data_IF_681486799881
#
_entry.id   IF_681486799881
#
_cell.length_a   1.000
_cell.length_b   1.000
_cell.length_c   1.000
_cell.angle_alpha   90.00
_cell.angle_beta   90.00
_cell.angle_gamma   90.00
#
_symmetry.space_group_name_H-M   'P 1'
#
loop_
_entity.id
_entity.type
_entity.pdbx_description
1 polymer ?
#
# COMPACT_ATOMS: atom_id res chain seq x y z
N UNK A 1 73.55 79.35 -10.56
CA UNK A 1 73.16 78.95 -9.63
C UNK A 1 71.80 78.00 -10.20
N UNK A 2 71.48 76.53 -9.56
CA UNK A 2 70.57 75.68 -9.44
C UNK A 2 68.99 75.86 -9.93
N UNK A 3 68.21 75.24 -10.53
CA UNK A 3 68.65 73.45 -10.41
C UNK A 3 66.81 73.43 -10.24
N UNK A 4 66.03 72.90 -11.26
CA UNK A 4 64.98 71.80 -11.51
C UNK A 4 63.77 71.65 -10.53
N UNK A 5 63.02 71.23 -11.22
CA UNK A 5 61.96 70.60 -10.63
C UNK A 5 60.29 71.02 -10.01
N UNK A 6 59.29 70.10 -9.48
CA UNK A 6 58.61 69.08 -10.52
C UNK A 6 57.27 68.63 -10.10
N UNK A 7 56.16 68.44 -10.37
CA UNK A 7 54.65 67.58 -9.78
C UNK A 7 53.39 68.74 -10.73
N UNK A 8 52.47 67.43 -11.66
CA UNK A 8 51.95 66.68 -11.40
C UNK A 8 51.10 66.41 -9.90
N UNK A 9 49.45 66.04 -10.45
CA UNK A 9 49.11 65.16 -11.11
C UNK A 9 47.48 65.58 -10.92
N UNK A 10 46.29 66.01 -11.30
CA UNK A 10 45.08 65.28 -12.07
C UNK A 10 43.72 65.33 -10.58
N UNK A 11 42.43 65.86 -11.00
CA UNK A 11 41.38 65.44 -10.22
C UNK A 11 40.67 64.21 -9.66
N UNK A 12 39.75 64.77 -8.79
CA UNK A 12 38.89 63.42 -7.52
C UNK A 12 38.63 63.55 -8.89
N UNK A 13 37.87 61.73 -8.61
CA UNK A 13 37.10 61.19 -9.25
C UNK A 13 36.25 60.11 -8.26
N UNK A 14 34.94 60.82 -7.73
CA UNK A 14 34.30 59.68 -6.97
C UNK A 14 33.55 58.86 -7.73
N UNK A 15 34.70 57.56 -7.75
CA UNK A 15 33.96 57.10 -8.08
C UNK A 15 32.39 56.06 -6.75
N UNK A 16 31.47 56.45 -7.01
CA UNK A 16 30.34 55.47 -6.04
C UNK A 16 30.49 53.91 -6.83
N UNK A 17 31.36 53.31 -5.91
CA UNK A 17 31.58 51.27 -5.95
C UNK A 17 30.26 51.08 -5.55
N UNK A 18 29.07 50.94 -6.49
CA UNK A 18 27.53 50.39 -6.46
C UNK A 18 28.50 48.94 -6.41
N UNK A 19 28.88 47.95 -5.66
CA UNK A 19 28.95 46.61 -5.87
C UNK A 19 27.25 45.83 -5.08
N UNK A 20 26.90 45.76 -6.41
CA UNK A 20 25.62 44.85 -6.29
C UNK A 20 26.70 43.90 -6.83
N UNK A 21 26.62 43.04 -5.25
CA UNK A 21 26.93 41.39 -5.84
C UNK A 21 25.46 40.96 -6.08
N UNK A 22 25.46 40.62 -7.27
CA UNK A 22 24.34 39.77 -7.77
C UNK A 22 24.95 38.76 -7.44
N UNK A 23 24.36 38.42 -6.29
CA UNK A 23 23.84 36.98 -6.16
C UNK A 23 22.97 36.19 -7.21
N UNK A 24 23.51 35.80 -8.10
CA UNK A 24 23.13 34.87 -8.81
C UNK A 24 22.08 33.99 -8.38
N UNK A 25 20.92 34.15 -8.29
CA UNK A 25 19.65 33.45 -7.80
C UNK A 25 19.68 31.85 -7.76
N UNK A 26 20.62 30.95 -7.94
CA UNK A 26 20.65 29.77 -7.96
C UNK A 26 19.43 29.22 -8.27
N UNK A 27 19.33 28.34 -9.74
CA UNK A 27 17.75 28.06 -10.02
C UNK A 27 17.48 27.27 -8.78
N UNK A 28 15.67 27.89 -8.52
CA UNK A 28 15.40 25.87 -7.10
C UNK A 28 15.10 25.02 -7.62
N UNK A 29 16.02 24.22 -6.33
CA UNK A 29 16.25 22.72 -6.86
C UNK A 29 14.45 22.03 -7.24
N UNK A 30 15.08 21.27 -8.38
CA UNK A 30 13.63 20.49 -9.12
C UNK A 30 13.70 19.32 -9.07
N UNK A 31 12.52 18.79 -8.72
CA UNK A 31 12.24 17.41 -7.87
C UNK A 31 10.53 17.25 -9.31
N UNK A 32 11.35 15.78 -9.61
CA UNK A 32 10.50 14.86 -11.04
C UNK A 32 9.96 14.46 -10.11
N UNK A 33 8.37 13.83 -10.25
CA UNK A 33 7.74 13.47 -10.18
C UNK A 33 7.42 12.33 -11.30
N UNK A 34 7.65 10.89 -11.03
CA UNK A 34 7.13 9.76 -11.95
C UNK A 34 6.24 9.00 -11.64
N UNK A 35 5.18 9.23 -11.46
CA UNK A 35 4.06 9.06 -10.38
C UNK A 35 2.80 8.30 -11.75
N UNK A 36 1.73 7.39 -11.29
CA UNK A 36 0.69 7.21 -12.11
C UNK A 36 -0.02 8.79 -11.99
N UNK A 37 -0.92 8.48 -13.10
CA UNK A 37 -1.89 9.92 -13.24
C UNK A 37 -3.25 9.79 -12.12
N UNK A 38 -3.49 8.65 -11.11
CA UNK A 38 -4.36 8.75 -10.50
C UNK A 38 -4.08 7.47 -9.51
N UNK A 39 -4.77 7.90 -8.14
CA UNK A 39 -4.70 7.23 -7.59
C UNK A 39 -4.33 7.45 -6.13
N UNK A 40 -3.91 6.52 -4.95
CA UNK A 40 -3.46 7.42 -3.66
C UNK A 40 -2.24 7.66 -3.71
N UNK A 41 -0.81 7.04 -4.62
CA UNK A 41 0.06 7.02 -4.81
C UNK A 41 -0.07 8.85 -5.68
N UNK A 42 -1.10 8.80 -6.79
CA UNK A 42 -0.60 10.17 -7.46
C UNK A 42 -1.15 11.28 -6.36
N UNK A 43 -2.04 11.07 -5.51
CA UNK A 43 -2.59 12.27 -4.19
C UNK A 43 -1.26 12.44 -3.34
N UNK A 44 -0.51 11.39 -3.18
CA UNK A 44 0.40 11.88 -1.77
C UNK A 44 1.37 12.42 -2.71
N UNK A 45 1.65 12.25 -4.10
CA UNK A 45 2.59 12.85 -5.07
C UNK A 45 2.67 14.28 -5.20
N UNK A 46 1.19 14.30 -5.12
CA UNK A 46 0.77 15.87 -5.35
C UNK A 46 0.77 16.56 -4.37
N UNK A 47 0.30 15.97 -3.11
CA UNK A 47 0.80 16.58 -1.99
C UNK A 47 2.16 16.68 -1.21
N UNK A 48 2.79 16.17 -1.60
CA UNK A 48 4.21 16.08 -1.49
C UNK A 48 4.71 17.31 -2.34
N UNK A 49 4.77 17.09 -3.72
CA UNK A 49 4.81 18.12 -4.94
C UNK A 49 4.55 19.66 -4.24
N UNK A 50 3.37 20.13 -3.60
CA UNK A 50 2.56 21.41 -3.03
C UNK A 50 3.59 21.79 -2.24
N UNK A 51 3.86 20.94 -1.01
CA UNK A 51 5.08 20.84 -0.08
C UNK A 51 6.11 21.65 0.16
N UNK A 52 6.99 20.57 -0.86
CA UNK A 52 8.50 21.16 -1.65
C UNK A 52 7.84 22.30 -2.24
N UNK A 53 6.89 22.28 -2.93
CA UNK A 53 6.88 24.12 -3.67
C UNK A 53 6.69 24.93 -2.54
N UNK A 54 5.78 24.75 -1.52
CA UNK A 54 5.82 25.91 -1.08
C UNK A 54 7.33 26.15 0.59
N UNK A 55 7.83 25.19 0.39
CA UNK A 55 9.49 25.08 0.63
C UNK A 55 10.54 25.81 -0.17
N UNK A 56 10.15 26.24 -1.35
CA UNK A 56 10.49 26.98 -2.28
C UNK A 56 11.63 26.35 -3.61
N UNK A 57 10.88 24.87 -3.56
CA UNK A 57 11.69 24.11 -4.89
C UNK A 57 10.86 24.10 -5.85
N UNK A 58 11.72 23.77 -7.15
CA UNK A 58 10.52 23.48 -8.42
C UNK A 58 10.44 21.98 -8.08
N UNK A 59 9.09 21.42 -8.62
CA UNK A 59 8.04 20.35 -9.23
C UNK A 59 7.68 20.36 -10.09
N UNK A 60 7.69 19.34 -10.67
CA UNK A 60 7.53 19.16 -12.34
C UNK A 60 6.76 17.09 -12.01
N UNK A 61 5.99 17.27 -12.68
CA UNK A 61 5.28 15.65 -13.05
C UNK A 61 5.94 15.40 -14.63
N UNK A 62 5.79 14.07 -14.76
CA UNK A 62 6.54 13.59 -15.97
C UNK A 62 5.92 11.98 -15.81
N UNK A 63 6.41 11.61 -17.29
CA UNK A 63 5.86 10.20 -17.44
C UNK A 63 7.39 9.67 -18.00
N UNK A 64 8.73 10.28 -17.94
CA UNK A 64 9.87 10.04 -18.06
C UNK A 64 11.25 11.05 -17.70
N UNK A 65 12.20 10.72 -17.20
CA UNK A 65 13.61 11.27 -17.24
C UNK A 65 13.84 12.47 -18.38
N UNK A 66 13.96 12.09 -19.24
CA UNK A 66 14.06 12.92 -20.64
C UNK A 66 15.36 13.82 -20.15
N UNK A 67 15.64 14.84 -21.30
CA UNK A 67 16.91 15.54 -21.17
C UNK A 67 17.12 16.35 -19.92
N UNK A 68 16.19 16.98 -19.02
CA UNK A 68 16.36 17.91 -17.91
C UNK A 68 17.45 16.81 -16.73
N UNK A 69 18.19 17.31 -15.77
CA UNK A 69 18.63 16.87 -14.78
C UNK A 69 17.87 17.16 -13.30
N UNK A 70 16.87 17.01 -13.03
CA UNK A 70 16.48 16.77 -12.12
C UNK A 70 17.56 16.43 -10.98
N UNK A 71 17.57 17.87 -9.87
CA UNK A 71 18.04 17.36 -7.97
C UNK A 71 17.96 16.33 -7.18
N UNK A 72 16.45 15.59 -7.76
CA UNK A 72 15.51 14.40 -7.16
C UNK A 72 14.49 14.09 -8.33
N UNK A 73 14.46 12.72 -8.30
CA UNK A 73 13.61 11.86 -8.68
C UNK A 73 12.59 10.99 -7.83
N UNK A 74 11.11 11.55 -7.79
CA UNK A 74 10.33 10.64 -7.12
C UNK A 74 9.60 9.63 -8.03
N UNK A 75 9.84 8.33 -7.56
CA UNK A 75 9.15 7.23 -8.50
C UNK A 75 8.30 6.13 -8.35
N UNK A 76 7.43 6.04 -8.74
CA UNK A 76 6.70 4.48 -8.45
C UNK A 76 7.35 3.56 -9.32
N UNK A 77 6.89 1.90 -8.55
CA UNK A 77 7.55 1.17 -9.09
C UNK A 77 6.78 0.59 -10.80
N UNK A 78 5.86 1.40 -10.58
CA UNK A 78 4.65 0.96 -11.92
C UNK A 78 5.76 1.54 -13.06
N UNK A 79 6.08 2.73 -12.66
CA UNK A 79 7.03 3.55 -13.92
C UNK A 79 8.08 3.05 -14.39
N UNK A 80 8.45 1.82 -13.82
CA UNK A 80 10.17 1.35 -13.71
C UNK A 80 9.59 -0.24 -15.01
N UNK A 81 8.87 -0.53 -15.43
CA UNK A 81 8.03 -1.58 -16.25
C UNK A 81 8.55 -1.65 -17.72
N UNK A 82 8.67 0.08 -18.10
CA UNK A 82 9.57 0.35 -19.27
C UNK A 82 10.78 0.33 -19.08
N UNK A 83 11.75 -0.37 -19.88
CA UNK A 83 13.08 -0.46 -19.93
C UNK A 83 13.75 0.90 -20.36
N UNK A 84 13.46 1.98 -21.03
CA UNK A 84 13.67 3.30 -21.10
C UNK A 84 14.05 3.58 -20.14
N UNK A 85 13.40 4.08 -19.33
CA UNK A 85 13.14 4.81 -17.98
C UNK A 85 14.08 3.95 -16.81
N UNK A 86 14.04 2.52 -16.98
CA UNK A 86 15.32 2.01 -16.25
C UNK A 86 16.66 2.30 -16.73
N UNK A 87 16.37 2.19 -17.76
CA UNK A 87 18.34 2.95 -18.08
C UNK A 87 18.65 4.08 -17.53
N UNK A 88 17.84 5.20 -18.23
CA UNK A 88 17.67 6.57 -17.80
C UNK A 88 18.02 6.99 -16.25
N UNK A 89 17.33 6.13 -15.56
CA UNK A 89 17.44 6.13 -14.02
C UNK A 89 18.54 5.53 -13.42
N UNK A 90 19.33 4.44 -14.11
CA UNK A 90 20.36 3.50 -13.65
C UNK A 90 21.82 4.45 -14.65
N UNK A 91 21.57 5.60 -15.71
CA UNK A 91 22.50 6.41 -15.89
C UNK A 91 22.30 7.58 -14.95
N UNK A 92 21.02 8.32 -14.55
CA UNK A 92 21.30 9.76 -13.88
C UNK A 92 21.40 9.22 -12.53
N UNK A 93 21.79 7.74 -11.64
CA UNK A 93 22.38 7.65 -10.21
C UNK A 93 23.61 7.97 -10.54
N UNK A 94 24.04 6.97 -11.91
CA UNK A 94 25.70 6.73 -12.26
C UNK A 94 26.28 8.35 -12.25
N UNK A 95 25.45 9.35 -12.36
CA UNK A 95 25.94 11.10 -12.73
C UNK A 95 26.10 11.53 -11.12
N UNK A 96 25.29 10.57 -10.06
CA UNK A 96 25.24 11.50 -8.50
C UNK A 96 23.91 11.62 -8.73
N UNK A 97 22.89 11.76 -9.31
CA UNK A 97 21.21 11.50 -9.20
C UNK A 97 20.49 11.05 -8.14
N UNK A 98 19.75 11.62 -7.39
CA UNK A 98 18.91 11.02 -6.32
C UNK A 98 17.67 10.57 -6.42
N UNK A 99 17.22 9.26 -6.11
CA UNK A 99 16.08 8.49 -6.50
C UNK A 99 15.34 8.23 -5.61
N UNK A 100 13.80 8.19 -4.79
CA UNK A 100 12.62 7.57 -4.13
C UNK A 100 11.92 6.88 -4.04
N UNK A 101 12.50 6.11 -4.47
CA UNK A 101 11.14 4.69 -5.35
C UNK A 101 10.62 4.72 -4.05
N UNK A 102 9.28 4.54 -4.70
CA UNK A 102 7.87 3.99 -3.85
C UNK A 102 7.81 2.88 -4.41
N UNK A 103 7.46 1.71 -3.40
CA UNK A 103 6.95 0.41 -3.79
C UNK A 103 5.88 0.12 -2.84
N UNK A 104 4.61 -0.05 -4.04
CA UNK A 104 3.57 -0.77 -3.48
C UNK A 104 3.39 -2.21 -2.95
N UNK A 105 2.75 -2.22 -1.98
CA UNK A 105 2.57 -3.54 -1.57
C UNK A 105 2.50 -4.87 -1.88
N UNK A 106 2.74 -4.68 -3.50
CA UNK A 106 2.38 -6.34 -4.15
C UNK A 106 3.36 -7.20 -4.29
N UNK A 107 3.41 -8.21 -4.70
CA UNK A 107 4.71 -9.18 -5.37
C UNK A 107 5.25 -8.85 -6.62
N UNK A 108 3.99 -8.37 -7.31
CA UNK A 108 3.90 -7.79 -8.74
C UNK A 108 5.50 -6.43 -8.73
N UNK A 109 4.73 -5.93 -7.81
CA UNK A 109 5.50 -4.39 -7.60
C UNK A 109 6.50 -4.90 -7.51
N UNK A 110 6.99 -6.18 -6.27
CA UNK A 110 8.42 -6.32 -5.90
C UNK A 110 9.11 -6.58 -7.09
N UNK A 111 8.74 -7.30 -8.02
CA UNK A 111 8.99 -7.95 -8.85
C UNK A 111 9.41 -7.10 -10.39
N UNK A 112 8.62 -5.96 -10.47
CA UNK A 112 8.67 -4.77 -11.12
C UNK A 112 10.06 -4.08 -10.43
N UNK A 113 9.84 -3.83 -9.08
CA UNK A 113 11.19 -2.87 -8.89
C UNK A 113 12.66 -3.70 -8.76
N UNK A 114 12.52 -5.29 -8.55
CA UNK A 114 13.60 -6.16 -8.30
C UNK A 114 13.89 -5.89 -9.99
N UNK A 115 13.60 -5.89 -11.05
CA UNK A 115 14.24 -5.72 -11.92
C UNK A 115 15.27 -4.27 -12.17
N UNK A 116 14.81 -3.12 -11.52
CA UNK A 116 15.68 -1.96 -11.40
C UNK A 116 16.78 -2.48 -10.31
N UNK A 117 16.13 -2.81 -8.99
CA UNK A 117 16.89 -2.90 -8.00
C UNK A 117 18.68 -3.87 -8.29
N UNK A 118 18.22 -4.77 -8.73
CA UNK A 118 19.11 -5.75 -8.95
C UNK A 118 19.92 -5.58 -9.44
N UNK A 119 20.13 -4.39 -10.34
CA UNK A 119 21.29 -3.73 -11.08
C UNK A 119 22.03 -2.97 -9.94
N UNK A 120 21.63 -2.58 -9.07
CA UNK A 120 21.91 -1.77 -7.83
C UNK A 120 22.89 -2.80 -7.01
N UNK A 121 22.81 -4.13 -6.89
CA UNK A 121 23.00 -5.67 -6.36
C UNK A 121 21.50 -5.21 -5.20
N UNK A 122 20.55 -4.76 -4.98
CA UNK A 122 19.47 -5.33 -3.99
C UNK A 122 18.38 -6.20 -4.44
N UNK A 123 17.53 -6.30 -3.46
CA UNK A 123 16.13 -7.10 -3.97
C UNK A 123 15.35 -6.93 -2.75
N UNK A 124 14.17 -6.63 -2.75
CA UNK A 124 12.82 -7.26 -2.41
C UNK A 124 12.06 -8.34 -2.39
N UNK A 125 11.88 -9.17 -1.21
CA UNK A 125 11.32 -10.57 -1.20
C UNK A 125 9.40 -9.97 -0.05
N UNK A 126 8.74 -10.59 -0.52
CA UNK A 126 7.71 -10.31 -0.11
C UNK A 126 7.95 -11.51 1.36
N UNK A 127 7.21 -10.81 2.50
CA UNK A 127 7.55 -11.60 3.67
C UNK A 127 5.78 -11.93 4.53
N UNK A 128 5.48 -13.05 4.40
CA UNK A 128 4.51 -13.75 4.90
C UNK A 128 4.15 -13.41 6.38
N UNK A 129 3.97 -12.24 6.61
CA UNK A 129 3.30 -11.46 7.81
C UNK A 129 3.38 -10.03 7.85
N UNK A 130 2.18 -10.31 8.06
CA UNK A 130 1.63 -8.80 8.11
C UNK A 130 1.88 -8.05 9.75
N UNK A 131 1.96 -8.66 10.83
CA UNK A 131 1.80 -8.19 11.78
C UNK A 131 3.13 -8.51 12.54
N UNK A 132 4.45 -6.99 12.04
CA UNK A 132 5.11 -6.69 12.35
C UNK A 132 5.26 -5.83 13.27
N UNK A 133 6.04 -5.24 14.04
CA UNK A 133 6.32 -3.76 14.61
C UNK A 133 7.10 -3.54 13.48
N UNK A 134 6.95 -1.93 13.27
CA UNK A 134 7.86 -1.51 12.46
C UNK A 134 8.88 -0.60 13.80
N UNK A 135 9.92 -0.64 13.51
CA UNK A 135 11.13 -0.29 14.47
C UNK A 135 11.36 0.69 13.46
N UNK A 136 11.63 2.32 13.36
CA UNK A 136 12.60 3.03 12.93
C UNK A 136 14.08 3.69 12.91
N UNK A 137 14.89 3.14 12.33
CA UNK A 137 16.51 3.42 12.51
C UNK A 137 16.96 4.94 12.95
N UNK A 138 17.85 5.18 13.73
CA UNK A 138 18.53 6.44 13.78
C UNK A 138 19.11 7.14 13.10
N UNK A 139 18.35 7.82 11.86
CA UNK A 139 19.13 8.29 10.93
C UNK A 139 17.77 9.89 10.06
N UNK A 140 18.42 10.57 9.47
CA UNK A 140 17.80 12.20 9.57
C UNK A 140 16.60 11.69 8.47
N UNK A 141 16.03 10.46 8.09
CA UNK A 141 15.04 10.41 7.16
C UNK A 141 14.20 10.10 8.30
N UNK A 142 14.31 9.31 9.26
CA UNK A 142 12.94 8.59 10.11
C UNK A 142 13.04 9.00 10.88
N UNK A 143 14.14 9.88 11.82
CA UNK A 143 14.11 10.29 13.25
C UNK A 143 13.34 11.36 13.66
N UNK A 144 12.55 10.93 14.82
CA UNK A 144 11.39 11.95 15.25
C UNK A 144 10.07 11.74 15.02
N UNK A 145 9.84 10.88 13.86
CA UNK A 145 8.60 10.61 13.18
C UNK A 145 7.87 8.77 14.13
N UNK A 146 6.33 8.82 13.71
CA UNK A 146 5.88 7.74 14.10
C UNK A 146 4.68 6.90 13.23
N UNK A 147 5.60 6.43 12.31
CA UNK A 147 4.54 6.31 11.21
C UNK A 147 2.98 5.66 11.46
N UNK A 148 1.78 5.58 11.14
CA UNK A 148 0.88 5.10 11.65
C UNK A 148 -0.20 3.78 10.13
N UNK A 149 0.60 4.66 9.06
CA UNK A 149 -0.11 3.37 8.24
C UNK A 149 0.96 2.17 8.01
N UNK A 150 0.20 1.29 7.13
CA UNK A 150 0.76 0.00 7.15
C UNK A 150 0.45 -0.97 5.76
N UNK A 151 1.73 -0.71 5.05
CA UNK A 151 1.08 -1.90 4.20
C UNK A 151 0.58 -2.78 4.05
N UNK A 152 -0.09 -3.32 2.90
CA UNK A 152 -1.29 -4.90 3.35
C UNK A 152 0.08 -6.14 3.26
N UNK A 153 1.29 -5.73 2.60
CA UNK A 153 2.46 -6.46 2.52
C UNK A 153 3.48 -6.23 2.90
N UNK A 154 4.26 -6.56 4.03
CA UNK A 154 5.64 -6.42 4.02
C UNK A 154 6.79 -6.86 2.84
N UNK A 155 7.61 -5.86 2.37
CA UNK A 155 9.21 -6.70 1.37
C UNK A 155 9.95 -6.25 2.30
N UNK A 156 10.91 -7.49 2.37
CA UNK A 156 12.18 -7.49 2.99
C UNK A 156 13.45 -6.95 2.04
N UNK A 157 13.96 -5.62 2.22
CA UNK A 157 15.35 -5.61 1.46
C UNK A 157 16.03 -5.75 2.01
N UNK A 158 17.01 -6.82 1.28
CA UNK A 158 18.13 -7.34 1.05
C UNK A 158 19.05 -7.28 0.00
N UNK A 159 20.40 -6.76 0.06
CA UNK A 159 21.45 -6.36 -0.81
C UNK A 159 22.73 -6.15 -0.40
N UNK A 160 23.62 -6.30 -1.41
CA UNK A 160 25.08 -5.54 -0.70
C UNK A 160 25.08 -3.79 -0.72
N UNK A 161 25.10 -3.63 -0.01
CA UNK A 161 25.27 -2.16 0.01
C UNK A 161 23.55 -1.42 0.79
N UNK A 162 22.87 -2.11 1.10
CA UNK A 162 21.70 -1.80 1.68
C UNK A 162 22.19 -1.37 2.54
N UNK A 163 21.68 -0.31 3.24
CA UNK A 163 21.65 0.40 4.98
C UNK A 163 20.16 0.75 4.95
N UNK A 164 20.14 0.03 6.56
CA UNK A 164 18.41 -0.19 7.08
C UNK A 164 18.57 1.17 7.08
N UNK A 165 17.18 1.72 6.74
CA UNK A 165 16.36 2.63 7.21
C UNK A 165 14.89 2.44 8.68
N UNK A 166 14.68 1.27 8.13
CA UNK A 166 13.67 0.82 9.49
C UNK A 166 13.40 -0.78 9.45
N UNK A 167 12.71 -1.57 10.08
CA UNK A 167 12.71 -2.70 10.12
C UNK A 167 11.29 -3.09 10.63
N UNK A 168 11.07 -4.71 10.29
CA UNK A 168 9.53 -5.19 10.52
C UNK A 168 9.90 -6.59 11.31
N UNK A 169 10.53 -6.32 12.98
CA UNK A 169 10.71 -7.93 12.87
C UNK A 169 12.05 -7.19 12.73
N UNK A 170 13.34 -8.39 12.66
CA UNK A 170 14.30 -8.95 12.00
C UNK A 170 14.55 -7.68 10.19
N UNK A 171 13.69 -8.21 10.11
CA UNK A 171 13.36 -7.82 8.04
C UNK A 171 14.19 -6.46 8.10
N UNK A 172 14.71 -6.00 6.88
CA UNK A 172 15.52 -4.12 6.36
C UNK A 172 13.58 -4.08 5.73
N UNK A 173 12.59 -3.29 5.92
CA UNK A 173 11.69 -2.89 5.12
C UNK A 173 11.55 -1.69 4.48
N UNK A 174 12.55 -0.70 4.81
CA UNK A 174 13.18 0.33 4.08
C UNK A 174 14.74 0.72 3.96
N UNK A 175 15.02 1.14 3.15
CA UNK A 175 16.67 1.18 2.85
C UNK A 175 17.32 1.87 1.95
N UNK A 176 18.35 2.52 2.30
CA UNK A 176 19.13 3.62 1.66
C UNK A 176 20.27 2.84 0.19
N UNK A 177 20.40 2.63 -1.04
CA UNK A 177 21.25 2.02 -1.62
C UNK A 177 22.06 3.45 -2.11
N UNK A 178 23.89 3.03 -2.13
CA UNK A 178 24.33 4.15 -2.76
C UNK A 178 25.03 3.14 -4.37
N UNK A 179 24.89 4.32 -4.93
CA UNK A 179 25.34 4.11 -6.30
C UNK A 179 26.14 5.16 -7.23
N UNK A 180 27.35 4.94 -7.10
CA UNK A 180 28.70 5.80 -6.79
C UNK A 180 28.72 6.92 -6.31
N UNK A 181 28.10 8.14 -7.11
CA UNK A 181 27.98 9.75 -6.04
C UNK A 181 26.35 9.90 -5.80
N UNK A 182 25.83 9.08 -6.50
CA UNK A 182 24.26 9.07 -6.24
C UNK A 182 23.52 8.02 -5.37
N UNK A 183 22.34 8.02 -5.16
CA UNK A 183 21.65 7.32 -4.12
C UNK A 183 20.24 6.89 -4.46
N UNK A 184 19.99 5.72 -3.59
CA UNK A 184 18.24 5.48 -3.78
C UNK A 184 18.06 5.28 -2.39
N UNK A 185 16.43 6.04 -2.28
CA UNK A 185 16.30 5.08 -1.26
C UNK A 185 15.02 4.39 -1.28
N UNK A 186 14.73 3.43 -0.73
CA UNK A 186 13.52 2.56 -0.97
C UNK A 186 12.31 2.38 0.27
N UNK A 187 11.06 2.94 -0.18
CA UNK A 187 9.68 2.75 0.84
C UNK A 187 8.64 2.50 0.41
N UNK A 188 7.80 1.76 0.65
CA UNK A 188 6.62 1.25 0.96
C UNK A 188 5.42 2.08 0.27
N UNK A 189 5.16 2.34 -0.94
CA UNK A 189 4.31 3.43 -1.08
C UNK A 189 3.35 3.92 -0.04
N UNK A 190 2.90 2.64 0.49
CA UNK A 190 1.61 2.82 1.52
C UNK A 190 1.57 3.73 2.98
N UNK A 191 3.05 3.66 3.02
CA UNK A 191 3.35 4.21 4.26
C UNK A 191 3.45 6.16 4.21
N UNK A 192 3.49 6.27 2.44
CA UNK A 192 3.14 7.70 2.72
C UNK A 192 2.23 8.21 2.18
N UNK A 193 1.41 7.20 0.83
CA UNK A 193 0.11 7.64 0.55
C UNK A 193 -1.61 6.72 1.01
N UNK A 194 -1.13 6.38 2.37
CA UNK A 194 -2.00 5.75 2.97
C UNK A 194 -2.39 3.96 2.20
N UNK A 195 -3.25 3.60 3.28
CA UNK A 195 -3.07 2.02 3.11
C UNK A 195 -4.16 1.37 2.19
N UNK A 196 -5.39 2.44 2.45
CA UNK A 196 -6.25 2.86 1.61
C UNK A 196 -7.18 3.25 0.56
N UNK A 197 -7.98 3.42 -0.45
CA UNK A 197 -8.45 4.23 -1.29
C UNK A 197 -9.07 5.53 -0.43
N UNK A 198 -8.78 6.50 -0.57
CA UNK A 198 -9.52 7.97 -0.32
C UNK A 198 -9.05 8.25 1.27
N UNK A 199 -7.84 7.43 1.43
CA UNK A 199 -7.26 7.45 3.05
C UNK A 199 -6.25 9.02 2.51
N UNK A 200 -6.29 10.16 3.42
CA UNK A 200 -5.09 11.50 3.34
C UNK A 200 -4.00 10.77 2.93
N UNK A 201 -2.79 10.74 2.42
CA UNK A 201 -1.75 10.77 2.95
C UNK A 201 -1.24 10.64 4.50
N UNK A 202 -0.35 10.04 4.69
CA UNK A 202 0.30 9.70 6.49
C UNK A 202 1.23 11.14 6.56
N UNK A 203 1.19 11.92 7.47
CA UNK A 203 1.09 13.50 7.63
C UNK A 203 2.79 12.59 7.98
N UNK A 204 3.33 11.89 8.81
CA UNK A 204 4.78 11.40 9.12
C UNK A 204 5.58 10.93 7.67
N UNK A 205 4.51 9.76 7.05
CA UNK A 205 5.13 9.58 6.10
C UNK A 205 5.58 10.34 4.93
N UNK A 206 3.83 11.74 4.78
CA UNK A 206 4.77 12.66 3.67
C UNK A 206 6.10 13.43 3.89
N UNK A 207 6.40 13.40 5.59
CA UNK A 207 7.68 14.18 6.09
C UNK A 207 8.95 13.33 5.63
N UNK A 208 8.72 12.02 5.93
CA UNK A 208 9.54 11.04 5.90
C UNK A 208 10.43 11.23 4.15
N UNK A 209 9.08 11.45 3.20
CA UNK A 209 9.52 11.13 1.78
C UNK A 209 10.10 12.34 1.37
N UNK A 210 9.67 13.39 1.69
CA UNK A 210 10.77 14.95 1.88
C UNK A 210 12.01 14.34 2.27
N UNK A 211 12.19 14.29 3.21
CA UNK A 211 13.22 13.75 4.02
C UNK A 211 14.43 13.34 3.26
N UNK A 212 13.81 12.19 2.70
CA UNK A 212 14.25 10.87 1.74
C UNK A 212 14.66 12.30 0.64
N UNK A 213 13.88 12.77 -0.12
CA UNK A 213 14.75 13.38 -1.07
C UNK A 213 15.54 14.44 -0.61
N UNK A 214 15.72 15.33 0.33
CA UNK A 214 16.53 16.50 0.74
C UNK A 214 17.95 15.29 1.18
N UNK A 215 17.68 13.88 1.70
CA UNK A 215 19.27 13.04 2.03
C UNK A 215 19.19 12.69 0.57
N UNK A 216 18.63 12.29 -0.19
CA UNK A 216 19.28 11.23 -1.57
C UNK A 216 20.19 12.91 -2.23
N UNK A 217 19.87 13.92 -2.25
CA UNK A 217 20.62 14.92 -2.71
C UNK A 217 20.88 15.67 -1.64
N UNK A 218 22.30 15.37 -0.87
CA UNK A 218 23.02 16.18 -0.13
C UNK A 218 23.18 17.29 -0.34
N UNK A 219 23.14 18.34 -1.65
CA UNK A 219 23.59 19.41 -2.30
C UNK A 219 22.04 20.42 -1.64
N UNK A 220 21.26 19.72 -1.60
CA UNK A 220 19.95 20.60 -1.29
C UNK A 220 20.14 21.56 -0.16
N UNK A 221 19.84 23.00 -0.41
CA UNK A 221 19.94 23.57 0.99
C UNK A 221 18.75 23.40 2.03
N UNK A 222 19.91 22.41 3.31
CA UNK A 222 19.33 22.47 4.23
C UNK A 222 18.54 23.83 5.08
N UNK A 223 17.48 23.92 4.67
CA UNK A 223 16.48 25.07 5.68
C UNK A 223 16.39 24.22 6.77
N UNK A 224 16.71 24.80 8.32
CA UNK A 224 16.01 24.25 9.53
C UNK A 224 14.84 23.71 9.67
N UNK A 225 14.29 22.30 9.09
CA UNK A 225 12.83 22.23 9.78
C UNK A 225 12.65 22.57 10.56
N UNK A 226 11.49 23.25 11.48
CA UNK A 226 11.22 23.95 12.12
C UNK A 226 11.51 23.33 13.44
N UNK A 227 11.89 23.76 14.48
CA UNK A 227 12.52 23.73 15.44
C UNK A 227 11.25 22.82 16.45
N UNK A 228 11.79 21.79 16.78
CA UNK A 228 10.90 21.30 17.94
C UNK A 228 9.76 21.74 18.95
N UNK A 229 8.83 21.77 18.05
CA UNK A 229 7.20 22.86 19.12
C UNK A 229 7.75 21.67 20.12
N UNK A 230 7.47 22.57 21.37
CA UNK A 230 8.04 21.88 22.69
C UNK A 230 7.20 21.06 23.38
N UNK A 231 7.75 19.91 23.80
CA UNK A 231 6.73 18.97 24.93
C UNK A 231 5.91 19.67 25.30
N UNK A 232 4.18 19.77 25.02
CA UNK A 232 2.97 19.85 25.94
C UNK A 232 3.21 18.47 26.28
N UNK A 233 2.97 18.37 27.87
CA UNK A 233 2.34 17.25 28.39
C UNK A 233 1.47 16.00 27.98
N UNK A 234 1.90 15.15 28.19
CA UNK A 234 0.52 13.82 28.31
C UNK A 234 -0.47 14.14 29.61
N UNK A 235 -1.74 14.15 29.06
CA UNK A 235 -2.54 13.66 29.79
C UNK A 235 -3.61 13.71 28.89
N UNK A 236 -4.11 13.03 28.23
CA UNK A 236 -5.63 12.73 27.76
C UNK A 236 -5.37 11.55 26.54
N UNK A 237 -6.39 10.50 26.19
CA UNK A 237 -6.57 9.70 25.29
C UNK A 237 -6.90 10.93 24.30
N UNK A 238 -7.19 11.22 22.66
CA UNK A 238 -8.03 11.79 22.42
C UNK A 238 -8.87 11.13 22.02
N UNK A 239 -10.56 11.72 22.13
CA UNK A 239 -11.45 11.52 21.69
C UNK A 239 -11.74 10.66 20.40
N UNK A 240 -11.90 9.99 20.57
CA UNK A 240 -12.36 8.84 19.14
C UNK A 240 -12.58 9.31 17.74
N UNK A 241 -11.74 9.35 17.16
CA UNK A 241 -11.28 9.87 15.50
C UNK A 241 -12.75 9.67 14.70
N UNK A 242 -13.68 9.96 14.74
CA UNK A 242 -14.70 10.14 13.64
C UNK A 242 -13.89 9.58 12.22
N UNK A 243 -14.55 8.32 11.80
CA UNK A 243 -13.84 7.94 10.48
C UNK A 243 -14.65 9.29 9.50
N UNK A 244 -13.68 10.02 8.68
CA UNK A 244 -14.13 11.04 7.48
C UNK A 244 -14.27 9.91 6.51
N UNK A 245 -15.21 9.34 5.99
CA UNK A 245 -15.95 8.97 4.66
C UNK A 245 -14.59 9.45 3.30
N UNK A 246 -14.23 8.59 2.49
CA UNK A 246 -13.74 9.65 1.24
C UNK A 246 -14.50 10.80 0.95
N UNK A 247 -13.58 11.65 1.08
CA UNK A 247 -14.47 12.90 0.11
C UNK A 247 -15.07 12.69 -1.69
N UNK A 248 -15.88 12.53 -1.35
CA UNK A 248 -16.84 12.66 -2.73
C UNK A 248 -16.35 13.57 -3.69
N UNK A 249 -15.17 12.93 -5.02
CA UNK A 249 -15.45 13.74 -6.26
C UNK A 249 -14.69 12.83 -7.00
N UNK A 250 -15.73 11.52 -7.15
CA UNK A 250 -16.54 10.79 -8.51
C UNK A 250 -17.81 10.14 -7.48
N UNK A 251 -19.17 11.10 -7.41
CA UNK A 251 -19.94 10.51 -7.40
C UNK A 251 -21.19 10.00 -8.72
N UNK A 252 -20.43 8.57 -8.74
CA UNK A 252 -21.43 7.61 -9.09
C UNK A 252 -22.65 7.91 -8.64
N UNK A 253 -24.01 8.31 -8.50
CA UNK A 253 -24.93 7.78 -7.84
C UNK A 253 -25.04 6.39 -6.94
N UNK A 254 -24.56 6.82 -5.63
CA UNK A 254 -24.86 5.81 -5.02
C UNK A 254 -26.77 5.43 -4.69
N UNK A 255 -27.63 5.11 -5.66
CA UNK A 255 -28.65 4.49 -5.87
C UNK A 255 -28.36 3.70 -4.85
N UNK A 256 -30.00 2.92 -4.41
CA UNK A 256 -29.67 1.65 -3.54
C UNK A 256 -30.33 0.86 -5.06
N UNK A 257 -29.06 0.13 -4.88
CA UNK A 257 -28.71 -1.16 -5.84
C UNK A 257 -29.17 -2.40 -5.13
N UNK A 258 -30.47 -3.05 -6.08
CA UNK A 258 -31.13 -4.34 -5.96
C UNK A 258 -30.28 -5.66 -6.15
N UNK A 259 -29.48 -5.81 -5.14
CA UNK A 259 -28.53 -6.87 -5.48
C UNK A 259 -29.30 -8.14 -5.31
N UNK A 260 -30.20 -8.33 -6.06
CA UNK A 260 -30.95 -9.69 -6.72
C UNK A 260 -30.56 -10.87 -7.34
N UNK A 261 -29.16 -10.54 -7.79
CA UNK A 261 -28.64 -11.77 -8.78
C UNK A 261 -27.96 -12.97 -8.59
N UNK A 262 -27.00 -13.05 -9.70
CA UNK A 262 -26.23 -14.49 -9.60
C UNK A 262 -25.24 -13.98 -8.16
N UNK A 263 -24.89 -15.78 -7.45
CA UNK A 263 -23.76 -15.42 -7.35
C UNK A 263 -22.54 -15.63 -8.00
N UNK A 264 -21.16 -14.19 -7.94
CA UNK A 264 -20.50 -14.55 -8.88
C UNK A 264 -19.45 -15.42 -7.96
N UNK A 265 -18.51 -16.39 -8.43
CA UNK A 265 -17.98 -17.52 -8.45
C UNK A 265 -16.09 -17.91 -8.60
N UNK A 266 -15.73 -16.99 -7.92
CA UNK A 266 -13.73 -17.04 -8.34
C UNK A 266 -13.28 -17.62 -7.70
N UNK A 267 -13.28 -19.13 -7.55
CA UNK A 267 -12.68 -20.29 -7.09
C UNK A 267 -12.22 -21.60 -7.71
N UNK A 268 -11.74 -21.15 -8.96
CA UNK A 268 -11.26 -22.06 -9.94
C UNK A 268 -10.34 -23.11 -9.86
N UNK A 269 -9.21 -22.83 -9.11
CA UNK A 269 -8.16 -23.49 -9.41
C UNK A 269 -8.45 -24.83 -8.63
N UNK A 270 -7.88 -26.12 -10.05
CA UNK A 270 -7.61 -27.43 -9.48
C UNK A 270 -6.52 -27.31 -9.22
N UNK A 271 -5.69 -26.89 -8.65
CA UNK A 271 -4.62 -27.52 -7.65
C UNK A 271 -4.44 -26.96 -6.10
N UNK A 272 -3.45 -27.68 -5.33
CA UNK A 272 -3.24 -28.13 -4.35
C UNK A 272 -4.58 -28.94 -3.63
N UNK A 273 -5.81 -28.01 -1.98
CA UNK A 273 -6.03 -28.74 -1.79
C UNK A 273 -7.40 -28.18 -2.04
N UNK A 274 -7.64 -27.34 -3.21
CA UNK A 274 -8.55 -26.26 -3.79
C UNK A 274 -9.86 -27.22 -4.34
N UNK A 275 -9.27 -27.91 -5.02
CA UNK A 275 -10.08 -29.70 -5.75
C UNK A 275 -10.64 -30.01 -5.10
N UNK A 276 -10.53 -30.15 -3.54
CA UNK A 276 -11.59 -30.71 -2.79
C UNK A 276 -12.32 -29.53 -1.75
N UNK A 277 -12.06 -28.34 -1.78
CA UNK A 277 -12.29 -27.30 -1.30
C UNK A 277 -13.36 -26.04 -1.80
N UNK A 278 -13.51 -26.89 -3.22
CA UNK A 278 -14.45 -26.00 -4.37
C UNK A 278 -16.09 -26.99 -4.15
N UNK A 279 -15.86 -28.51 -4.25
CA UNK A 279 -17.33 -29.07 -4.51
C UNK A 279 -17.85 -28.67 -3.03
N UNK A 280 -17.48 -28.34 -1.80
CA UNK A 280 -18.30 -28.56 -0.81
C UNK A 280 -18.53 -26.37 -0.73
N UNK A 281 -17.54 -25.74 -1.15
CA UNK A 281 -18.34 -23.99 -1.23
C UNK A 281 -19.42 -24.49 -2.21
N UNK A 282 -19.39 -24.93 -3.13
CA UNK A 282 -20.36 -24.92 -4.35
C UNK A 282 -21.79 -25.52 -3.52
N UNK A 283 -21.25 -26.60 -2.79
CA UNK A 283 -22.74 -27.32 -2.20
C UNK A 283 -23.36 -26.24 -1.15
N UNK A 284 -22.81 -25.39 -0.45
CA UNK A 284 -22.80 -24.40 0.30
C UNK A 284 -23.57 -23.38 -0.48
N UNK A 285 -23.03 -23.13 -1.60
CA UNK A 285 -23.98 -21.98 -2.47
C UNK A 285 -25.19 -22.63 -3.36
N UNK A 286 -25.48 -23.75 -3.39
CA UNK A 286 -26.47 -24.40 -4.37
C UNK A 286 -27.92 -24.36 -3.00
N UNK A 287 -27.76 -24.49 -1.68
CA UNK A 287 -28.59 -24.50 -0.93
C UNK A 287 -29.23 -23.08 -1.10
N UNK A 288 -28.41 -21.79 -1.82
CA UNK A 288 -28.88 -20.08 -1.87
C UNK A 288 -29.69 -19.91 -2.80
N UNK A 289 -30.08 -21.29 -3.54
CA UNK A 289 -31.03 -21.50 -4.88
C UNK A 289 -30.42 -19.94 -5.39
N UNK A 290 -29.53 -19.26 -5.56
CA UNK A 290 -28.96 -18.29 -6.47
C UNK A 290 -28.20 -18.80 -7.55
N UNK A 291 -28.37 -18.74 -9.23
CA UNK A 291 -27.60 -19.14 -10.23
C UNK A 291 -26.25 -18.62 -9.65
N UNK A 292 -25.56 -19.82 -10.14
CA UNK A 292 -24.06 -19.39 -9.50
C UNK A 292 -23.16 -19.18 -11.02
N UNK A 293 -22.51 -17.95 -11.44
CA UNK A 293 -21.53 -17.52 -12.74
C UNK A 293 -20.19 -17.81 -11.95
N UNK A 294 -19.66 -18.60 -12.77
CA UNK A 294 -18.40 -18.96 -12.65
C UNK A 294 -17.44 -17.70 -13.28
N UNK A 295 -16.34 -16.68 -12.45
CA UNK A 295 -15.91 -15.78 -13.13
C UNK A 295 -14.43 -16.59 -14.14
N UNK A 296 -14.78 -16.54 -15.80
CA UNK A 296 -13.78 -17.15 -16.31
C UNK A 296 -12.81 -15.73 -16.39
N UNK A 297 -11.12 -16.20 -15.79
CA UNK A 297 -10.64 -15.50 -16.32
C UNK A 297 -9.90 -15.38 -18.17
N UNK A 298 -10.11 -14.94 -18.87
CA UNK A 298 -9.92 -14.56 -20.26
C UNK A 298 -8.35 -14.03 -20.26
N UNK A 299 -7.55 -13.85 -21.55
CA UNK A 299 -6.24 -13.08 -20.97
C UNK A 299 -6.10 -11.34 -21.66
N UNK A 300 -7.64 -10.99 -22.18
CA UNK A 300 -8.05 -9.87 -22.13
C UNK A 300 -9.11 -9.62 -21.50
N UNK A 301 -8.91 -9.26 -20.40
CA UNK A 301 -10.00 -8.11 -19.20
C UNK A 301 -9.95 -8.31 -18.00
N UNK A 302 -10.51 -7.34 -17.35
CA UNK A 302 -10.93 -7.45 -15.89
C UNK A 302 -12.65 -8.69 -15.48
N UNK A 303 -12.39 -9.51 -15.17
CA UNK A 303 -13.95 -10.32 -15.00
C UNK A 303 -14.72 -10.00 -14.21
N UNK A 304 -14.52 -9.43 -12.84
CA UNK A 304 -15.19 -8.63 -11.87
C UNK A 304 -15.55 -7.57 -12.35
N UNK A 305 -15.29 -6.47 -13.12
CA UNK A 305 -15.32 -5.36 -13.66
C UNK A 305 -16.54 -5.26 -14.72
N UNK A 306 -16.82 -6.76 -15.97
CA UNK A 306 -17.57 -7.27 -16.82
C UNK A 306 -18.60 -7.30 -15.92
N UNK A 307 -18.34 -8.32 -15.16
CA UNK A 307 -19.58 -9.01 -13.96
C UNK A 307 -20.12 -8.54 -13.41
N UNK A 308 -19.83 -7.28 -13.04
CA UNK A 308 -20.41 -5.87 -11.57
C UNK A 308 -21.77 -5.30 -12.39
N UNK A 309 -21.71 -5.26 -13.30
CA UNK A 309 -22.62 -4.48 -14.26
C UNK A 309 -23.72 -5.44 -14.36
N UNK A 310 -24.46 -6.76 -13.84
CA UNK A 310 -25.00 -7.24 -13.35
C UNK A 310 -25.58 -7.54 -11.97
N UNK A 311 -24.99 -6.75 -10.61
CA UNK A 311 -25.15 -6.08 -9.63
C UNK A 311 -25.76 -7.33 -8.95
N UNK A 312 -24.59 -8.63 -8.42
CA UNK A 312 -24.45 -9.89 -7.89
C UNK A 312 -24.79 -9.76 -6.86
N UNK A 313 -25.66 -10.49 -5.89
CA UNK A 313 -26.05 -10.70 -4.86
C UNK A 313 -25.01 -11.42 -3.68
N UNK A 314 -24.29 -11.95 -4.27
CA UNK A 314 -22.98 -12.53 -3.54
C UNK A 314 -21.48 -12.74 -4.87
N UNK A 315 -21.02 -12.05 -4.06
CA UNK A 315 -19.02 -12.43 -4.87
C UNK A 315 -18.57 -13.16 -4.10
N UNK A 316 -17.93 -14.22 -4.50
CA UNK A 316 -17.33 -15.74 -3.76
C UNK A 316 -15.89 -15.79 -4.60
N UNK A 317 -15.16 -15.19 -3.45
CA UNK A 317 -13.37 -14.45 -3.60
C UNK A 317 -12.57 -15.60 -2.86
N UNK A 318 -11.80 -16.43 -3.96
CA UNK A 318 -10.67 -17.48 -3.62
C UNK A 318 -8.72 -16.96 -3.60
N UNK A 319 -8.19 -17.25 -3.10
CA UNK A 319 -6.72 -16.99 -2.92
C UNK A 319 -6.29 -17.73 -3.75
N UNK A 320 -6.58 -17.68 -5.68
CA UNK A 320 -6.12 -18.88 -6.69
C UNK A 320 -5.45 -18.05 -7.29
N UNK A 321 -5.66 -16.50 -7.63
CA UNK A 321 -5.04 -15.86 -8.90
C UNK A 321 -5.03 -14.72 -8.35
N UNK A 322 -4.04 -13.71 -9.15
CA UNK A 322 -4.02 -12.40 -9.10
C UNK A 322 -5.64 -11.42 -9.20
N UNK A 323 -5.38 -10.06 -9.12
CA UNK A 323 -6.38 -9.30 -8.98
C UNK A 323 -6.13 -7.93 -9.53
N UNK A 324 -6.40 -7.76 -11.05
CA UNK A 324 -5.91 -6.42 -11.36
C UNK A 324 -6.75 -5.32 -10.25
N UNK A 325 -6.05 -3.72 -10.69
CA UNK A 325 -6.55 -2.94 -9.99
C UNK A 325 -7.60 -2.27 -10.34
N UNK A 326 -8.21 -1.98 -11.23
CA UNK A 326 -9.73 -2.05 -11.93
C UNK A 326 -10.56 -3.41 -11.13
N UNK A 327 -9.90 -4.86 -10.73
CA UNK A 327 -11.46 -5.28 -10.07
C UNK A 327 -11.26 -5.24 -8.56
N UNK A 328 -10.13 -4.62 -8.27
CA UNK A 328 -9.91 -4.44 -6.80
C UNK A 328 -10.49 -3.18 -6.38
N UNK A 329 -10.65 -2.33 -7.37
CA UNK A 329 -11.67 -0.96 -6.94
C UNK A 329 -12.94 -0.95 -7.30
N UNK A 330 -13.11 -1.69 -8.38
CA UNK A 330 -14.81 -2.54 -8.30
C UNK A 330 -15.24 -3.26 -7.01
N UNK A 331 -14.49 -4.31 -6.56
CA UNK A 331 -14.83 -4.91 -5.59
C UNK A 331 -14.97 -3.77 -4.32
N UNK A 332 -14.28 -2.82 -3.97
CA UNK A 332 -14.57 -2.14 -2.85
C UNK A 332 -15.46 -1.30 -3.02
N UNK A 333 -16.20 -0.75 -4.20
CA UNK A 333 -17.32 0.21 -4.81
C UNK A 333 -18.37 -0.56 -4.63
N UNK A 334 -18.41 -2.09 -4.99
CA UNK A 334 -19.88 -3.02 -4.96
C UNK A 334 -19.98 -2.95 -3.68
N UNK A 335 -18.61 -3.44 -2.45
CA UNK A 335 -19.06 -3.64 -0.95
C UNK A 335 -19.72 -1.98 -0.59
N UNK A 336 -19.28 -0.77 -0.69
CA UNK A 336 -19.43 0.65 -0.56
C UNK A 336 -20.94 0.51 -0.50
N UNK A 337 -21.66 0.32 -2.06
CA UNK A 337 -23.07 0.55 -2.33
C UNK A 337 -23.77 -0.95 -1.54
N UNK A 338 -23.53 -1.37 -0.63
CA UNK A 338 -24.37 -3.03 -0.15
C UNK A 338 -24.03 -4.45 -0.75
N UNK A 339 -22.74 -4.36 -1.55
CA UNK A 339 -22.68 -5.81 -1.77
C UNK A 339 -21.84 -6.65 -0.48
N UNK A 340 -22.07 -7.82 -1.44
CA UNK A 340 -22.00 -8.95 -0.10
C UNK A 340 -20.99 -9.94 -0.72
N UNK A 341 -19.65 -10.58 0.09
CA UNK A 341 -18.57 -10.62 -0.47
C UNK A 341 -18.08 -11.86 0.81
N UNK A 342 -17.69 -13.23 0.28
CA UNK A 342 -17.68 -14.23 0.65
C UNK A 342 -16.13 -14.55 0.23
N UNK A 343 -14.95 -14.55 1.02
CA UNK A 343 -13.31 -14.52 0.69
C UNK A 343 -13.08 -16.17 1.79
N UNK A 344 -12.53 -16.41 0.29
CA UNK A 344 -11.43 -17.94 1.19
C UNK A 344 -10.19 -17.74 0.69
N UNK A 345 -9.53 -17.84 2.27
CA UNK A 345 -8.17 -18.33 2.12
C UNK A 345 -7.72 -19.75 1.70
N UNK A 346 -6.97 -19.74 1.39
CA UNK A 346 -6.20 -21.48 1.30
C UNK A 346 -4.81 -21.21 0.40
N UNK A 347 -3.52 -21.56 1.20
CA UNK A 347 -2.93 -21.78 1.08
C UNK A 347 -1.82 -22.70 1.44
N UNK A 348 -1.26 -23.53 0.82
CA UNK A 348 -0.17 -24.83 0.80
C UNK A 348 0.76 -24.18 1.27
N UNK A 349 2.46 -25.24 1.78
CA UNK A 349 3.52 -24.84 1.02
C UNK A 349 3.75 -24.72 -0.14
N UNK A 350 4.05 -23.61 -0.53
CA UNK A 350 4.60 -23.56 -2.36
C UNK A 350 3.82 -22.36 -2.71
N UNK A 351 2.51 -21.94 -2.20
CA UNK A 351 1.65 -21.24 -3.23
C UNK A 351 1.05 -19.93 -1.94
N UNK A 352 2.42 -19.38 -0.85
CA UNK A 352 1.92 -18.56 -0.14
C UNK A 352 1.18 -17.08 -0.84
N UNK A 353 2.34 -16.70 -1.65
CA UNK A 353 2.01 -16.05 -2.85
C UNK A 353 0.65 -15.71 -3.21
N UNK A 354 -0.48 -16.72 -3.02
CA UNK A 354 -1.83 -16.08 -3.01
C UNK A 354 -2.75 -15.54 -2.35
N UNK A 355 -1.99 -15.63 -0.72
CA UNK A 355 -3.31 -14.53 -0.23
C UNK A 355 -2.66 -13.32 -0.04
N UNK A 356 -1.02 -13.00 -0.32
CA UNK A 356 -0.91 -11.70 -0.81
C UNK A 356 -2.39 -10.76 -2.07
N UNK A 357 -2.19 -11.58 -3.31
CA UNK A 357 -3.63 -11.43 -3.92
C UNK A 357 -4.58 -11.34 -3.44
N UNK A 358 -5.27 -12.20 -2.62
CA UNK A 358 -6.10 -11.91 -2.02
C UNK A 358 -6.33 -10.76 -0.68
N UNK A 359 -5.06 -10.81 -0.11
CA UNK A 359 -4.99 -9.53 0.94
C UNK A 359 -5.38 -8.14 -0.41
N UNK A 360 -4.50 -7.69 -1.60
CA UNK A 360 -5.08 -6.49 -1.91
C UNK A 360 -6.49 -6.52 -2.23
N UNK A 361 -7.09 -7.68 -2.45
CA UNK A 361 -8.70 -7.29 -2.93
C UNK A 361 -9.69 -6.69 -1.97
N UNK A 362 -8.63 -7.86 -0.52
CA UNK A 362 -9.66 -7.62 0.99
C UNK A 362 -8.91 -5.91 1.81
N UNK A 363 -8.01 -5.73 1.41
CA UNK A 363 -7.73 -4.69 2.48
C UNK A 363 -8.27 -3.34 2.57
N UNK A 364 -8.64 -2.96 0.66
CA UNK A 364 -9.76 -1.70 0.97
C UNK A 364 -11.00 -1.57 1.71
N UNK A 365 -11.43 -2.82 2.43
CA UNK A 365 -12.45 -3.54 2.92
C UNK A 365 -11.95 -3.86 4.12
N UNK A 366 -11.04 -3.47 4.88
CA UNK A 366 -10.88 -3.59 6.26
C UNK A 366 -10.91 -4.87 6.78
N UNK A 367 -10.36 -5.94 6.07
CA UNK A 367 -10.20 -7.45 6.32
C UNK A 367 -8.76 -8.19 5.36
N UNK A 368 -7.94 -8.82 6.24
CA UNK A 368 -7.07 -9.57 5.37
C UNK A 368 -6.97 -11.18 6.41
N UNK A 369 -5.68 -11.82 5.44
CA UNK A 369 -5.44 -12.89 5.90
C UNK A 369 -4.14 -13.17 6.06
N UNK A 370 -3.74 -14.11 7.01
CA UNK A 370 -2.31 -14.01 7.16
C UNK A 370 -2.06 -16.00 7.54
N UNK A 371 -1.27 -16.60 7.01
CA UNK A 371 -0.40 -17.54 7.97
C UNK A 371 -0.02 -17.66 9.29
N UNK A 372 -0.22 -18.51 10.25
CA UNK A 372 0.13 -19.07 11.43
C UNK A 372 -0.90 -18.97 12.68
N UNK A 373 -2.40 -19.22 12.34
CA UNK A 373 -3.42 -19.39 12.94
C UNK A 373 -2.77 -21.35 13.39
N UNK A 374 -2.60 -21.07 15.10
CA UNK A 374 -2.06 -22.42 15.66
C UNK A 374 -3.19 -23.84 15.35
N UNK A 375 -3.12 -24.41 15.71
CA UNK A 375 -4.15 -25.47 15.90
C UNK A 375 -4.84 -25.71 17.22
N UNK A 376 -6.04 -25.91 17.52
CA UNK A 376 -6.44 -25.84 18.97
C UNK A 376 -7.82 -26.00 19.05
N UNK A 377 -8.35 -25.98 19.66
CA UNK A 377 -9.98 -26.06 20.19
C UNK A 377 -10.38 -24.37 19.38
N UNK A 378 -12.01 -24.72 18.64
CA UNK A 378 -12.24 -23.63 17.98
C UNK A 378 -13.07 -23.06 18.69
N UNK A 379 -13.53 -21.63 19.50
CA UNK A 379 -14.61 -21.10 19.82
C UNK A 379 -15.36 -20.15 19.11
N UNK A 380 -16.56 -20.51 18.97
CA UNK A 380 -17.49 -19.51 18.15
C UNK A 380 -17.77 -18.51 19.07
N UNK A 381 -16.90 -17.15 18.44
CA UNK A 381 -17.99 -15.73 19.85
C UNK A 381 -18.95 -15.34 19.18
N UNK A 382 -19.68 -14.58 20.06
CA UNK A 382 -21.04 -14.17 19.96
C UNK A 382 -21.23 -13.04 18.87
N UNK A 383 -21.60 -13.28 17.67
CA UNK A 383 -21.43 -12.73 16.48
C UNK A 383 -22.99 -12.57 15.61
N UNK A 384 -23.41 -11.88 14.60
CA UNK A 384 -24.70 -12.07 14.29
C UNK A 384 -24.47 -13.25 12.93
N UNK A 385 -23.34 -13.96 12.91
CA UNK A 385 -23.21 -14.94 11.91
C UNK A 385 -23.14 -16.03 12.20
N UNK A 386 -22.87 -16.53 13.47
CA UNK A 386 -23.06 -18.00 14.07
C UNK A 386 -23.90 -17.90 15.32
N UNK A 387 -24.72 -18.87 15.13
CA UNK A 387 -25.69 -18.94 16.78
C UNK A 387 -24.59 -19.25 17.66
N UNK A 388 -25.13 -18.88 19.19
CA UNK A 388 -24.30 -19.01 20.35
C UNK A 388 -24.34 -20.03 20.53
N UNK A 389 -22.73 -20.95 20.90
CA UNK A 389 -22.67 -22.12 21.89
C UNK A 389 -22.32 -23.47 20.61
N UNK A 390 -22.48 -22.97 19.15
CA UNK A 390 -21.86 -23.83 18.23
C UNK A 390 -21.09 -24.16 18.37
N UNK A 391 -20.46 -26.31 18.60
CA UNK A 391 -19.29 -25.96 18.62
C UNK A 391 -18.42 -26.90 17.23
N UNK A 392 -17.67 -26.13 16.75
CA UNK A 392 -16.69 -26.17 15.67
C UNK A 392 -15.34 -26.90 16.21
N UNK A 393 -14.94 -27.37 17.26
CA UNK A 393 -14.09 -28.85 17.60
C UNK A 393 -12.77 -27.91 17.30
N UNK A 394 -11.86 -29.67 17.14
CA UNK A 394 -10.74 -29.03 16.90
C UNK A 394 -10.10 -28.46 15.35
N UNK A 395 -9.74 -27.19 14.93
CA UNK A 395 -9.00 -26.80 14.01
C UNK A 395 -7.65 -26.99 13.68
N UNK A 396 -6.99 -27.81 12.72
CA UNK A 396 -5.34 -27.81 12.46
C UNK A 396 -4.60 -26.09 12.26
N UNK A 397 -3.58 -25.89 12.77
CA UNK A 397 -3.05 -24.85 11.85
C UNK A 397 -3.56 -24.40 11.01
N UNK A 398 -3.45 -22.90 10.16
CA UNK A 398 -3.87 -22.41 9.01
C UNK A 398 -4.24 -20.86 9.18
N UNK A 399 -4.72 -20.51 8.65
CA UNK A 399 -5.27 -19.14 8.41
C UNK A 399 -5.63 -18.17 9.54
N UNK A 400 -4.86 -16.89 9.90
CA UNK A 400 -5.68 -16.06 10.66
C UNK A 400 -6.49 -15.02 9.47
N UNK A 401 -7.30 -14.75 9.91
CA UNK A 401 -8.52 -13.99 9.63
C UNK A 401 -8.38 -12.02 10.51
N UNK A 402 -7.59 -11.13 10.24
CA UNK A 402 -7.45 -9.84 11.03
C UNK A 402 -7.80 -9.08 9.97
N UNK A 403 -7.63 -7.47 10.50
CA UNK A 403 -7.89 -6.52 10.07
C UNK A 403 -8.85 -5.17 10.90
N UNK A 404 -8.21 -3.95 10.18
CA UNK A 404 -8.84 -3.09 11.40
C UNK A 404 -10.67 -2.65 11.75
N UNK A 405 -11.32 -3.98 10.55
CA UNK A 405 -12.89 -3.61 10.24
C UNK A 405 -13.24 -5.21 10.65
N UNK A 406 -11.73 -6.08 11.34
CA UNK A 406 -12.22 -7.25 11.38
C UNK A 406 -12.80 -7.90 12.35
N UNK A 407 -14.52 -8.66 12.78
CA UNK A 407 -14.74 -8.87 13.66
C UNK A 407 -14.82 -10.65 13.71
N UNK A 408 -14.49 -11.01 14.81
CA UNK A 408 -13.82 -12.39 14.63
C UNK A 408 -15.82 -13.22 14.64
N UNK A 409 -15.59 -14.24 14.34
CA UNK A 409 -16.47 -15.35 14.30
C UNK A 409 -16.04 -16.56 15.08
N UNK A 410 -15.19 -17.05 14.36
CA UNK A 410 -14.29 -18.16 15.11
C UNK A 410 -13.08 -18.29 15.72
N UNK A 411 -12.56 -18.30 16.40
CA UNK A 411 -11.67 -18.33 16.79
C UNK A 411 -10.81 -19.56 17.38
N UNK A 412 -9.57 -19.82 17.30
CA UNK A 412 -8.20 -20.47 18.25
C UNK A 412 -7.46 -19.83 18.55
N UNK A 413 -7.90 -20.29 20.05
CA UNK A 413 -6.62 -18.74 20.77
C UNK A 413 -7.16 -17.70 20.25
N UNK A 414 -6.16 -16.64 20.21
CA UNK A 414 -6.23 -15.05 20.14
C UNK A 414 -6.53 -14.98 18.40
N UNK A 415 -6.31 -15.38 17.58
CA UNK A 415 -6.25 -15.95 16.31
C UNK A 415 -7.96 -15.91 15.66
N UNK A 416 -8.18 -15.29 14.58
CA UNK A 416 -9.78 -15.70 14.03
C UNK A 416 -9.32 -17.13 12.86
N UNK A 417 -10.15 -17.67 13.27
CA UNK A 417 -10.60 -18.48 11.41
C UNK A 417 -11.37 -18.11 10.77
N UNK A 418 -12.69 -17.23 11.19
CA UNK A 418 -13.68 -16.89 10.53
C UNK A 418 -13.73 -15.51 11.23
N UNK A 419 -13.99 -14.71 10.28
CA UNK A 419 -14.15 -12.65 10.92
C UNK A 419 -14.73 -12.25 9.55
N UNK A 420 -15.40 -11.17 10.22
CA UNK A 420 -16.46 -10.29 9.08
C UNK A 420 -15.88 -9.14 9.29
N UNK A 421 -16.45 -8.44 8.53
CA UNK A 421 -16.27 -7.12 8.09
C UNK A 421 -17.76 -6.14 7.75
N UNK A 422 -18.18 -4.93 8.32
CA UNK A 422 -18.93 -4.54 7.64
C UNK A 422 -18.54 -2.84 7.10
N UNK A 423 -18.52 -2.70 6.17
CA UNK A 423 -17.95 -1.82 5.02
C UNK A 423 -19.45 -0.56 4.35
N UNK A 424 -19.30 0.42 4.69
CA UNK A 424 -20.34 1.03 4.35
C UNK A 424 -21.34 0.40 4.14
N UNK A 425 -22.37 0.22 3.31
CA UNK A 425 -23.88 -0.56 3.84
C UNK A 425 -23.43 -2.47 3.21
N UNK A 426 -22.36 -2.85 2.69
CA UNK A 426 -21.44 -3.83 2.61
C UNK A 426 -21.25 -4.85 3.39
N UNK A 427 -21.32 -6.05 3.27
CA UNK A 427 -20.72 -7.18 4.19
C UNK A 427 -19.92 -8.06 3.52
N UNK A 428 -18.57 -8.63 4.56
CA UNK A 428 -17.73 -9.18 3.83
C UNK A 428 -17.68 -9.91 5.09
N UNK A 429 -17.25 -11.68 4.34
CA UNK A 429 -16.97 -12.75 5.35
C UNK A 429 -15.92 -13.47 4.99
N UNK A 430 -14.57 -13.71 5.61
CA UNK A 430 -13.62 -14.21 5.07
C UNK A 430 -13.24 -15.43 6.10
N UNK A 431 -12.81 -16.54 5.88
CA UNK A 431 -12.56 -17.36 6.52
C UNK A 431 -11.11 -18.47 5.61
N UNK A 432 -10.40 -19.00 7.02
CA UNK A 432 -9.49 -20.01 6.51
C UNK A 432 -10.17 -21.57 6.05
N UNK A 433 -10.31 -22.35 4.75
CA UNK A 433 -11.13 -22.57 3.46
C UNK A 433 -10.80 -23.80 3.79
N UNK A 434 -9.12 -24.40 4.51
CA UNK A 434 -8.06 -25.71 5.17
C UNK A 434 -9.42 -26.20 5.61
N UNK A 435 -9.73 -25.81 6.48
CA UNK A 435 -10.83 -26.45 7.30
C UNK A 435 -12.13 -27.74 6.59
N UNK A 436 -12.67 -26.67 5.93
CA UNK A 436 -13.68 -27.28 5.21
C UNK A 436 -13.54 -28.56 4.61
N UNK A 437 -12.68 -29.19 4.58
CA UNK A 437 -12.29 -30.19 3.77
C UNK A 437 -12.67 -31.58 5.36
N UNK A 438 -11.89 -31.29 5.82
CA UNK A 438 -12.27 -32.56 7.37
C UNK A 438 -12.96 -32.31 8.50
N UNK A 439 -13.82 -30.89 8.39
CA UNK A 439 -14.68 -30.39 9.63
C UNK A 439 -15.78 -30.23 9.16
N UNK A 440 -16.78 -30.93 9.50
CA UNK A 440 -18.31 -31.03 9.14
C UNK A 440 -18.88 -29.97 9.71
N UNK A 441 -19.13 -29.22 11.16
CA UNK A 441 -19.59 -28.31 12.04
C UNK A 441 -18.75 -27.22 11.07
N UNK A 442 -17.46 -27.10 10.51
CA UNK A 442 -17.05 -25.79 9.67
C UNK A 442 -17.65 -25.64 8.47
N UNK A 443 -18.29 -26.39 7.89
CA UNK A 443 -18.83 -26.64 6.56
C UNK A 443 -20.55 -26.11 6.93
N UNK A 444 -21.20 -26.28 8.42
CA UNK A 444 -22.26 -25.89 8.72
C UNK A 444 -22.09 -24.03 9.13
N UNK A 445 -20.81 -23.68 9.13
CA UNK A 445 -20.62 -22.28 9.97
C UNK A 445 -20.06 -21.69 8.75
N UNK A 446 -19.69 -22.03 7.65
CA UNK A 446 -19.62 -21.64 6.08
C UNK A 446 -21.00 -21.67 5.73
N UNK A 447 -22.23 -22.33 5.77
CA UNK A 447 -23.58 -22.24 5.39
C UNK A 447 -24.07 -21.11 5.80
N UNK A 448 -24.38 -21.40 7.41
CA UNK A 448 -24.79 -20.21 8.34
C UNK A 448 -24.35 -19.11 7.60
N UNK A 449 -22.91 -18.37 7.27
CA UNK A 449 -22.09 -17.35 6.88
C UNK A 449 -22.59 -16.99 5.84
N UNK A 450 -22.96 -17.59 5.06
CA UNK A 450 -23.35 -17.13 3.51
C UNK A 450 -25.16 -17.07 3.75
N UNK A 451 -25.39 -17.52 4.38
CA UNK A 451 -27.24 -17.40 4.77
C UNK A 451 -27.00 -15.59 5.28
N UNK A 452 -26.67 -15.51 6.32
CA UNK A 452 -26.06 -14.45 6.86
C UNK A 452 -25.54 -13.09 6.05
N UNK A 453 -24.69 -13.15 5.38
CA UNK A 453 -24.43 -12.42 3.87
C UNK A 453 -25.51 -12.15 2.76
N UNK A 454 -26.35 -13.12 2.94
CA UNK A 454 -27.48 -12.74 1.72
C UNK A 454 -28.68 -11.97 2.37
N UNK A 455 -28.68 -11.93 3.91
CA UNK A 455 -29.67 -11.67 5.22
C UNK A 455 -30.08 -10.21 4.92
N UNK A 456 -31.44 -9.74 4.95
CA UNK A 456 -31.43 -8.47 4.64
C UNK A 456 -31.31 -7.58 5.85
N UNK A 457 -31.50 -8.44 7.23
CA UNK A 457 -31.39 -7.95 8.94
C UNK A 457 -29.69 -7.77 9.26
N UNK A 458 -29.37 -6.15 9.49
CA UNK A 458 -28.25 -5.25 10.42
C UNK A 458 -28.13 -5.99 11.59
#
# INVERSE_FOLDING_TARGET
MVGRGRGSVWPLVVALAFTVVMAQAAEPPRVLFLTQPAGPVATAAEQMARNLAEAGMQTATGTRLGTERPEAVVIEDDALTDETTREELLEYLRGGGAVVLWVRASLRHFEQANQFLSELGARLQGLPHAERELMLGGNPVTEGLSLTSRPALWAALSGRGVVPLAYAGEAVVMGQIRVGAGGVIVLPAELVAGSLPGEEPDAAGLTMAERAVSWANRDLPGRALPASSPATDQTKPPPGGRYLAPRAETTLPLEERDFAGAVLYDCLAGDSRWAKIQPLVQEALEKTRLPVKALRVTEEGSPLVAASESQPALVVLGSWREWSEPEIVTLHYYVQAGGRVLALGHAGTGDQVRLVFLNEALHANGLLVSLGRPGGTATVVESPVLPPGMEIGKLPPGLSVHGPGAQAVVRVEKNAAVAYAVCGQGRLLALDAGPLVDNPAYREALQKGITWLLSQES
#
